data_IF_980812065829
#
_entry.id   IF_980812065829
#
_cell.length_a   1.000
_cell.length_b   1.000
_cell.length_c   1.000
_cell.angle_alpha   90.00
_cell.angle_beta   90.00
_cell.angle_gamma   90.00
#
_symmetry.space_group_name_H-M   'P 1'
#
loop_
_entity.id
_entity.type
_entity.pdbx_description
1 polymer ?
#
# COMPACT_ATOMS: atom_id res chain seq x y z
N UNK A 1 -72.26 -13.54 37.49
CA UNK A 1 -71.08 -13.17 37.10
C UNK A 1 -70.82 -11.51 37.05
N UNK A 2 -70.55 -11.12 38.31
CA UNK A 2 -70.28 -9.61 38.30
C UNK A 2 -69.75 -8.79 37.32
N UNK A 3 -70.15 -7.62 36.78
CA UNK A 3 -69.33 -6.98 35.61
C UNK A 3 -68.33 -5.82 36.28
N UNK A 4 -68.07 -5.76 37.22
CA UNK A 4 -67.14 -5.01 37.63
C UNK A 4 -65.91 -6.18 38.29
N UNK A 5 -66.02 -7.38 38.23
CA UNK A 5 -65.07 -7.94 38.51
C UNK A 5 -64.39 -8.42 37.09
N UNK A 6 -64.91 -8.11 35.76
CA UNK A 6 -64.55 -8.35 34.96
C UNK A 6 -63.82 -7.20 34.23
N UNK A 7 -64.13 -5.95 34.38
CA UNK A 7 -63.37 -5.01 34.00
C UNK A 7 -61.96 -4.90 34.78
N UNK A 8 -62.19 -5.54 36.13
CA UNK A 8 -60.73 -5.34 37.14
C UNK A 8 -59.77 -6.84 36.27
N UNK A 9 -60.25 -7.53 36.08
CA UNK A 9 -59.60 -8.35 35.31
C UNK A 9 -58.73 -8.17 34.28
N UNK A 10 -59.21 -7.46 33.18
CA UNK A 10 -59.11 -6.86 32.02
C UNK A 10 -58.35 -5.65 31.77
N UNK A 11 -58.45 -4.97 33.37
CA UNK A 11 -57.23 -3.69 33.61
C UNK A 11 -56.19 -4.70 33.87
N UNK A 12 -56.02 -5.57 34.51
CA UNK A 12 -54.76 -6.26 35.09
C UNK A 12 -54.13 -6.61 33.98
N UNK A 13 -54.70 -7.48 33.34
CA UNK A 13 -54.61 -8.08 32.24
C UNK A 13 -54.01 -7.10 30.91
N UNK A 14 -54.22 -5.80 30.91
CA UNK A 14 -53.91 -4.36 30.06
C UNK A 14 -52.89 -4.19 30.39
N UNK A 15 -52.39 -4.16 31.80
CA UNK A 15 -51.03 -3.55 32.44
C UNK A 15 -50.31 -4.42 32.40
N UNK A 16 -50.94 -5.84 32.29
CA UNK A 16 -49.81 -6.42 32.41
C UNK A 16 -49.22 -6.90 30.90
N UNK A 17 -49.78 -6.82 29.82
CA UNK A 17 -49.50 -6.85 28.53
C UNK A 17 -48.71 -5.72 27.98
N UNK A 18 -49.53 -4.08 28.33
CA UNK A 18 -48.17 -3.05 28.25
C UNK A 18 -47.19 -3.05 28.70
N UNK A 19 -47.04 -3.47 29.89
CA UNK A 19 -45.65 -3.60 30.52
C UNK A 19 -44.48 -4.98 29.81
N UNK A 20 -45.32 -6.01 29.48
CA UNK A 20 -44.20 -7.14 28.51
C UNK A 20 -43.97 -6.33 27.47
N UNK A 21 -44.99 -5.44 26.61
CA UNK A 21 -44.92 -4.65 25.42
C UNK A 21 -43.89 -3.77 25.58
N UNK A 22 -43.33 -3.07 26.68
CA UNK A 22 -42.27 -2.01 27.04
C UNK A 22 -41.14 -2.72 27.34
N UNK A 23 -40.85 -3.89 27.90
CA UNK A 23 -40.01 -4.73 27.77
C UNK A 23 -39.53 -5.06 26.73
N UNK A 24 -40.30 -5.59 25.62
CA UNK A 24 -39.79 -6.19 24.72
C UNK A 24 -39.21 -5.06 23.85
N UNK A 25 -39.97 -3.94 23.33
CA UNK A 25 -39.65 -2.90 22.61
C UNK A 25 -38.28 -2.45 23.42
N UNK A 26 -38.02 -2.05 24.70
CA UNK A 26 -36.68 -1.99 25.14
C UNK A 26 -35.19 -2.88 25.04
N UNK A 27 -35.52 -4.68 24.34
CA UNK A 27 -35.03 -5.14 24.34
C UNK A 27 -34.26 -5.26 22.96
N UNK A 28 -35.79 -4.94 22.49
CA UNK A 28 -35.39 -5.11 20.78
C UNK A 28 -34.56 -3.15 20.13
N UNK A 29 -34.71 -2.44 21.34
CA UNK A 29 -33.80 -1.34 20.94
C UNK A 29 -32.55 -0.90 21.47
N UNK A 30 -32.59 -2.38 22.63
CA UNK A 30 -30.89 -2.14 23.11
C UNK A 30 -30.52 -3.51 22.34
N UNK A 31 -30.78 -4.15 21.25
CA UNK A 31 -30.14 -5.08 20.41
C UNK A 31 -29.76 -4.88 19.22
N UNK A 32 -31.09 -3.90 18.62
CA UNK A 32 -30.70 -2.48 17.35
C UNK A 32 -29.51 -2.02 17.64
N UNK A 33 -29.13 -1.13 18.97
CA UNK A 33 -27.78 -0.25 19.02
C UNK A 33 -26.56 -0.85 19.60
N UNK A 34 -26.80 -2.25 20.21
CA UNK A 34 -25.75 -2.97 20.04
C UNK A 34 -24.89 -3.80 18.72
N UNK A 35 -26.33 -3.84 17.64
CA UNK A 35 -26.04 -4.21 16.16
C UNK A 35 -25.10 -3.07 15.28
N UNK A 36 -25.19 -1.70 15.66
CA UNK A 36 -24.55 -1.07 15.10
C UNK A 36 -23.59 -0.28 15.42
N UNK A 37 -22.57 -1.09 16.17
CA UNK A 37 -21.24 -0.72 16.12
C UNK A 37 -20.57 -1.21 14.54
N UNK A 38 -19.81 0.06 13.99
CA UNK A 38 -19.43 -0.27 12.80
C UNK A 38 -18.12 -0.83 13.24
N UNK A 39 -17.40 -1.89 12.49
CA UNK A 39 -16.65 -2.87 12.38
C UNK A 39 -15.16 -1.57 12.49
N UNK A 40 -14.62 -2.00 13.88
CA UNK A 40 -13.78 -0.98 13.76
C UNK A 40 -12.42 -1.54 12.99
N UNK A 41 -11.64 -0.56 12.17
CA UNK A 41 -10.80 -0.63 10.46
C UNK A 41 -9.96 -1.66 11.37
N UNK A 42 -9.86 -2.90 10.69
CA UNK A 42 -9.04 -3.55 11.54
C UNK A 42 -6.81 -3.06 10.69
N UNK A 43 -6.32 -2.60 11.27
CA UNK A 43 -5.30 -1.82 11.19
C UNK A 43 -4.60 -2.75 11.95
N UNK A 44 -3.66 -3.73 11.24
CA UNK A 44 -2.12 -4.70 11.40
C UNK A 44 -0.63 -3.65 11.44
N UNK A 45 -0.57 -3.39 12.62
CA UNK A 45 0.64 -3.12 12.49
C UNK A 45 1.92 -4.03 13.03
N UNK A 46 2.90 -4.23 12.09
CA UNK A 46 3.88 -4.95 12.11
C UNK A 46 5.44 -4.00 11.87
N UNK A 47 6.59 -4.84 12.05
CA UNK A 47 7.67 -4.36 12.20
C UNK A 47 8.25 -4.25 10.88
N UNK A 48 8.16 -5.88 10.19
CA UNK A 48 8.32 -6.43 8.93
C UNK A 48 7.23 -7.70 8.48
N UNK A 49 6.69 -7.53 7.33
CA UNK A 49 5.82 -8.75 7.03
C UNK A 49 6.70 -9.59 5.75
N UNK A 50 6.80 -11.01 5.95
CA UNK A 50 7.74 -12.20 5.26
C UNK A 50 6.36 -12.66 4.45
N UNK A 51 6.80 -13.31 3.63
CA UNK A 51 6.10 -14.15 2.53
C UNK A 51 7.51 -14.74 2.05
N UNK A 52 7.29 -16.24 2.58
CA UNK A 52 8.08 -17.67 2.34
C UNK A 52 7.78 -18.03 1.06
N UNK A 53 8.82 -19.06 0.51
CA UNK A 53 7.96 -20.30 -0.17
C UNK A 53 8.21 -21.91 0.59
N UNK A 54 7.75 -22.64 0.04
CA UNK A 54 7.55 -24.04 0.64
C UNK A 54 9.01 -24.67 1.31
N UNK A 55 10.12 -23.76 0.59
CA UNK A 55 11.42 -24.27 1.17
C UNK A 55 11.54 -22.87 2.38
N UNK A 56 10.83 -22.39 3.21
CA UNK A 56 10.90 -21.68 4.43
C UNK A 56 12.03 -20.42 3.98
N UNK A 57 12.52 -19.75 2.66
CA UNK A 57 13.15 -19.34 1.98
C UNK A 57 11.74 -17.92 1.71
N UNK A 58 13.04 -16.32 2.65
CA UNK A 58 12.18 -15.36 1.79
C UNK A 58 12.07 -14.67 0.37
N UNK A 59 10.70 -14.45 0.01
CA UNK A 59 10.62 -14.30 -1.81
C UNK A 59 9.67 -12.83 -1.44
N UNK A 60 8.96 -12.36 -0.62
CA UNK A 60 9.22 -10.53 -0.32
C UNK A 60 8.88 -10.22 1.02
N UNK A 61 9.73 -8.99 1.65
CA UNK A 61 9.62 -8.48 2.81
C UNK A 61 9.21 -7.46 2.58
N UNK A 62 8.27 -6.43 3.01
CA UNK A 62 7.69 -5.42 3.08
C UNK A 62 8.02 -4.62 4.89
N UNK A 63 9.09 -3.98 5.06
CA UNK A 63 9.75 -3.49 6.47
C UNK A 63 10.59 -2.10 6.11
N UNK A 64 11.23 -2.53 7.10
CA UNK A 64 12.63 -0.97 7.32
C UNK A 64 13.87 -2.36 7.57
N UNK A 65 14.67 -1.29 6.21
CA UNK A 65 16.26 -2.06 5.95
C UNK A 65 17.00 -0.88 6.69
N UNK A 66 18.34 -0.96 6.56
CA UNK A 66 19.26 -0.41 7.05
C UNK A 66 19.35 1.15 5.82
N UNK A 67 18.80 0.97 4.72
CA UNK A 67 18.36 2.04 3.48
C UNK A 67 17.25 2.93 4.56
N UNK A 68 16.02 2.50 4.74
CA UNK A 68 14.87 3.23 5.42
C UNK A 68 13.68 2.19 4.88
N UNK A 69 12.44 2.71 4.84
CA UNK A 69 11.07 1.79 4.48
C UNK A 69 11.47 1.10 2.71
N UNK A 70 11.27 -0.05 2.66
CA UNK A 70 11.56 -0.88 1.48
C UNK A 70 9.93 -1.84 1.34
N UNK A 71 10.28 -2.47 0.01
CA UNK A 71 9.09 -3.44 -0.21
C UNK A 71 10.44 -4.76 -1.43
N UNK A 72 10.47 -5.79 -1.01
CA UNK A 72 11.94 -6.56 -1.35
C UNK A 72 10.91 -7.69 -1.89
N UNK A 73 11.27 -7.95 -3.50
CA UNK A 73 11.15 -9.52 -4.19
C UNK A 73 11.97 -9.55 -4.39
N UNK A 74 12.41 -11.28 -4.23
CA UNK A 74 12.99 -11.97 -4.66
C UNK A 74 12.81 -13.05 -5.44
N UNK A 75 14.09 -13.25 -6.26
CA UNK A 75 14.07 -14.60 -7.26
C UNK A 75 14.15 -15.61 -6.80
N UNK A 76 13.95 -17.26 -7.39
CA UNK A 76 13.85 -18.12 -7.08
C UNK A 76 15.44 -18.62 -6.07
N UNK A 77 16.31 -17.49 -6.34
CA UNK A 77 17.40 -18.15 -6.24
C UNK A 77 18.22 -17.12 -5.30
N UNK A 78 16.79 -16.50 -4.31
CA UNK A 78 17.36 -15.69 -3.58
C UNK A 78 17.72 -13.96 -3.42
N UNK A 79 17.85 -13.80 -5.29
CA UNK A 79 18.25 -12.75 -5.30
C UNK A 79 17.04 -11.16 -5.34
N UNK A 80 17.91 -9.96 -5.01
CA UNK A 80 16.49 -9.17 -5.25
C UNK A 80 16.21 -8.93 -6.66
N UNK A 81 15.05 -8.94 -6.94
CA UNK A 81 14.18 -9.03 -8.29
C UNK A 81 13.54 -7.22 -8.59
N UNK A 82 13.19 -7.56 -7.44
CA UNK A 82 12.09 -6.02 -7.24
C UNK A 82 12.43 -5.18 -5.82
N UNK A 83 12.83 -3.48 -6.21
CA UNK A 83 12.89 -3.28 -4.87
C UNK A 83 12.06 -1.67 -5.23
N UNK A 84 11.34 -1.54 -4.30
CA UNK A 84 10.82 -0.11 -3.92
C UNK A 84 10.76 0.53 -2.62
N UNK A 85 11.55 1.71 -2.43
CA UNK A 85 11.80 2.00 -1.62
C UNK A 85 12.26 3.32 -1.48
N UNK A 86 12.50 4.17 -0.28
CA UNK A 86 12.36 5.30 0.16
C UNK A 86 13.70 5.39 1.13
N UNK A 87 14.81 5.84 0.27
CA UNK A 87 15.88 5.63 1.28
C UNK A 87 16.09 7.09 2.73
N UNK A 88 16.83 6.78 3.81
CA UNK A 88 16.54 7.41 4.76
C UNK A 88 17.49 8.70 4.34
N UNK A 89 18.37 8.29 3.38
CA UNK A 89 19.60 9.55 3.14
C UNK A 89 19.08 10.70 2.18
N UNK A 90 18.29 9.63 1.33
CA UNK A 90 17.60 10.54 0.29
C UNK A 90 16.83 11.32 0.23
N UNK A 91 15.43 10.65 0.73
CA UNK A 91 14.10 10.78 1.17
C UNK A 91 13.58 10.80 -0.37
N UNK A 92 13.77 9.85 -1.50
CA UNK A 92 13.97 10.10 -2.92
C UNK A 92 13.06 8.44 -2.79
N UNK A 93 11.70 8.17 -3.18
CA UNK A 93 11.17 6.75 -3.50
C UNK A 93 12.08 6.38 -4.92
N UNK A 94 12.37 5.16 -5.39
CA UNK A 94 12.95 4.68 -6.15
C UNK A 94 12.06 3.35 -6.28
N UNK A 95 11.83 2.72 -7.47
CA UNK A 95 11.63 1.54 -8.43
C UNK A 95 13.01 0.97 -8.74
N UNK A 96 13.52 -0.33 -8.62
CA UNK A 96 13.94 -1.22 -9.05
C UNK A 96 13.61 -2.54 -9.58
N UNK A 97 13.80 -2.59 -10.65
CA UNK A 97 13.61 -4.20 -11.73
C UNK A 97 14.73 -4.64 -12.09
N UNK A 98 15.51 -5.58 -11.32
CA UNK A 98 16.90 -6.24 -11.46
C UNK A 98 17.06 -8.21 -12.23
N UNK A 99 17.45 -7.73 -13.25
CA UNK A 99 18.07 -9.22 -13.54
C UNK A 99 19.55 -9.30 -13.41
N UNK A 100 19.72 -10.06 -11.65
CA UNK A 100 21.55 -9.63 -11.45
C UNK A 100 21.93 -10.65 -12.57
N UNK A 101 21.79 -11.75 -13.05
CA UNK A 101 22.25 -12.32 -13.99
C UNK A 101 22.88 -11.61 -15.52
N UNK A 102 21.93 -10.48 -15.77
CA UNK A 102 22.09 -10.67 -16.92
C UNK A 102 22.88 -9.07 -16.80
N UNK A 103 22.58 -8.37 -15.80
CA UNK A 103 23.49 -6.94 -15.26
C UNK A 103 22.20 -6.07 -15.65
N UNK A 104 21.41 -6.43 -15.86
CA UNK A 104 20.16 -5.61 -16.66
C UNK A 104 19.60 -4.80 -15.55
N UNK A 105 19.19 -3.89 -15.17
CA UNK A 105 17.84 -2.39 -14.56
C UNK A 105 17.46 -1.94 -15.58
N UNK A 106 16.19 -1.55 -14.58
CA UNK A 106 14.75 -0.34 -14.88
C UNK A 106 15.33 0.70 -13.67
N UNK A 107 15.24 1.24 -13.54
CA UNK A 107 15.08 1.87 -12.37
C UNK A 107 13.67 3.18 -12.85
N UNK A 108 13.02 3.57 -11.65
CA UNK A 108 12.32 4.74 -12.07
C UNK A 108 12.06 5.52 -10.23
N UNK A 109 12.60 6.46 -10.43
CA UNK A 109 12.91 7.11 -9.20
C UNK A 109 12.67 8.54 -9.62
N UNK A 110 13.04 9.74 -8.21
CA UNK A 110 13.11 10.99 -8.02
C UNK A 110 14.91 10.95 -7.50
N UNK A 111 15.96 12.22 -8.15
CA UNK A 111 16.99 12.16 -8.57
C UNK A 111 16.54 13.88 -7.53
N UNK A 112 17.79 14.80 -7.41
CA UNK A 112 18.02 15.94 -7.06
C UNK A 112 17.74 16.71 -8.16
N UNK A 113 17.48 15.96 -9.54
CA UNK A 113 17.36 16.72 -10.29
C UNK A 113 16.00 16.61 -11.01
N UNK A 114 15.26 15.95 -10.44
CA UNK A 114 13.60 15.31 -10.68
C UNK A 114 13.48 14.20 -10.98
N UNK A 115 12.50 13.71 -11.73
CA UNK A 115 12.21 12.27 -12.37
C UNK A 115 13.06 11.97 -13.20
N UNK A 116 13.34 10.26 -13.20
CA UNK A 116 14.01 9.90 -13.76
C UNK A 116 13.77 8.24 -14.25
N UNK A 117 13.85 7.89 -15.58
CA UNK A 117 13.84 6.62 -16.04
C UNK A 117 15.26 6.01 -16.17
N UNK A 118 15.84 4.89 -16.32
CA UNK A 118 16.84 4.51 -16.82
C UNK A 118 16.92 3.06 -17.04
N UNK A 119 17.58 2.79 -18.02
CA UNK A 119 17.67 1.29 -18.33
C UNK A 119 19.15 1.22 -18.28
N UNK A 120 19.74 0.14 -17.54
CA UNK A 120 21.00 -0.32 -17.36
C UNK A 120 21.44 -1.98 -17.84
N UNK A 121 22.62 -1.98 -18.63
CA UNK A 121 23.17 -3.08 -18.76
C UNK A 121 24.57 -3.28 -17.98
N UNK A 122 25.57 -4.11 -18.25
CA UNK A 122 26.78 -4.54 -17.82
C UNK A 122 27.56 -3.18 -17.93
N UNK A 123 26.86 -2.61 -18.80
CA UNK A 123 28.11 -2.01 -19.94
C UNK A 123 27.58 -0.04 -19.22
N UNK A 124 26.53 -0.27 -18.78
CA UNK A 124 26.25 1.40 -18.50
C UNK A 124 24.54 1.47 -18.68
N UNK A 125 24.85 2.80 -18.56
CA UNK A 125 22.99 3.46 -18.92
C UNK A 125 23.09 3.37 -20.45
N UNK A 126 21.78 2.60 -20.76
CA UNK A 126 21.73 2.32 -22.16
C UNK A 126 20.32 3.29 -22.93
N UNK A 127 19.73 3.62 -21.98
CA UNK A 127 18.46 4.80 -22.32
C UNK A 127 18.48 5.49 -20.93
N UNK A 128 17.54 6.61 -21.23
CA UNK A 128 17.73 8.06 -20.03
C UNK A 128 16.15 8.75 -20.80
N UNK A 129 15.64 8.68 -19.28
CA UNK A 129 14.22 9.67 -19.55
C UNK A 129 14.55 10.47 -18.22
N UNK A 130 14.55 11.54 -18.39
CA UNK A 130 14.94 12.66 -16.96
C UNK A 130 15.03 14.01 -17.19
N UNK A 131 14.92 14.82 -15.84
CA UNK A 131 14.95 16.19 -16.34
C UNK A 131 16.52 16.42 -16.51
N UNK A 132 17.10 17.36 -16.88
CA UNK A 132 18.35 18.10 -16.37
C UNK A 132 18.53 19.28 -15.68
N UNK A 133 19.29 19.67 -15.64
CA UNK A 133 19.59 20.48 -14.73
C UNK A 133 18.74 21.76 -14.69
N UNK A 134 18.68 22.16 -15.80
CA UNK A 134 17.70 23.40 -15.59
C UNK A 134 16.71 23.38 -15.84
N UNK A 135 15.43 21.78 -15.11
CA UNK A 135 14.81 20.99 -15.28
C UNK A 135 13.76 20.71 -16.15
N UNK A 136 14.84 20.87 -17.75
CA UNK A 136 13.95 21.17 -19.32
C UNK A 136 14.21 19.41 -19.38
N UNK A 137 13.14 18.74 -20.27
CA UNK A 137 12.75 16.90 -20.09
C UNK A 137 14.07 16.87 -21.11
N UNK A 138 14.59 15.51 -20.87
CA UNK A 138 15.76 14.63 -21.37
C UNK A 138 15.70 13.34 -21.93
N UNK A 139 15.90 12.83 -23.11
CA UNK A 139 15.69 12.03 -23.35
C UNK A 139 16.90 11.36 -24.17
N UNK A 140 17.89 10.09 -23.44
CA UNK A 140 18.67 9.75 -24.21
C UNK A 140 18.72 8.78 -24.71
N UNK A 141 20.01 7.95 -25.74
CA UNK A 141 19.92 6.50 -25.61
C UNK A 141 21.70 6.43 -25.60
N UNK A 142 22.29 5.46 -25.36
CA UNK A 142 23.74 5.26 -25.29
C UNK A 142 24.04 3.75 -26.24
N UNK A 143 25.63 3.98 -26.53
CA UNK A 143 26.33 2.88 -27.12
C UNK A 143 26.40 2.07 -25.92
N UNK A 144 27.38 0.93 -26.28
CA UNK A 144 28.09 -0.20 -25.30
C UNK A 144 29.64 1.02 -24.62
N UNK A 145 29.78 1.46 -25.25
CA UNK A 145 30.56 2.35 -24.99
C UNK A 145 30.47 3.84 -23.91
N UNK A 146 29.37 4.29 -24.11
CA UNK A 146 28.25 5.49 -23.04
C UNK A 146 28.35 6.62 -24.07
N UNK A 147 28.46 6.20 -25.28
CA UNK A 147 28.56 7.49 -26.01
C UNK A 147 26.82 7.74 -26.64
N UNK A 148 26.61 9.01 -26.85
CA UNK A 148 25.54 9.15 -26.66
C UNK A 148 24.89 8.77 -28.53
N UNK A 149 23.73 8.19 -28.68
CA UNK A 149 23.10 7.62 -30.16
C UNK A 149 22.59 8.64 -30.41
N UNK A 150 21.52 9.02 -29.88
CA UNK A 150 20.67 9.49 -29.92
C UNK A 150 19.96 10.87 -28.41
N UNK A 151 20.23 11.58 -28.51
CA UNK A 151 20.01 12.91 -27.59
C UNK A 151 18.63 14.23 -28.00
N UNK A 152 17.54 14.04 -26.95
CA UNK A 152 16.72 15.33 -27.12
C UNK A 152 16.62 15.72 -26.02
N UNK A 153 17.22 17.32 -25.74
CA UNK A 153 17.00 18.08 -24.24
C UNK A 153 16.61 19.19 -25.03
N UNK A 154 15.81 19.53 -24.62
CA UNK A 154 14.86 20.92 -24.69
C UNK A 154 15.95 22.34 -23.97
N UNK A 155 16.92 22.87 -24.51
CA UNK A 155 17.49 24.25 -23.58
C UNK A 155 16.33 24.86 -23.63
N UNK A 156 16.33 25.24 -22.08
CA UNK A 156 15.49 26.48 -22.05
C UNK A 156 16.00 28.26 -22.14
N UNK A 157 15.79 28.25 -23.46
CA UNK A 157 16.38 29.92 -23.68
C UNK A 157 15.98 30.57 -22.79
N UNK A 158 16.65 31.43 -22.25
CA UNK A 158 16.85 32.52 -21.79
C UNK A 158 16.22 33.99 -21.99
#
# INVERSE_FOLDING_TARGET
MDLAARVEKLECENRRLKRLAGCGAAIACAVLAMGQAAPEPKTIEAARFVVVDDAGRERMVLGMDESGPALVIRSSQGRESVRLDVPSVTDKPALYLDDVPAAARLELGLTMNGPVIHLTDSTGVRARLATNELNAPLFAVYDDEGRSLFEVSKQNPR
#
